data_IF_884105378371
#
_entry.id   IF_884105378371
#
_cell.length_a   1.000
_cell.length_b   1.000
_cell.length_c   1.000
_cell.angle_alpha   90.00
_cell.angle_beta   90.00
_cell.angle_gamma   90.00
#
_symmetry.space_group_name_H-M   'P 1'
#
loop_
_entity.id
_entity.type
_entity.pdbx_description
1 polymer ?
#
# COMPACT_ATOMS: atom_id res chain seq x y z
N UNK A 1 -49.07 55.15 -31.99
CA UNK A 1 -49.67 53.85 -31.04
C UNK A 1 -48.81 52.28 -31.37
N UNK A 2 -49.21 51.38 -32.62
CA UNK A 2 -48.23 50.06 -32.77
C UNK A 2 -46.87 50.37 -32.58
N UNK A 3 -46.35 50.84 -32.92
CA UNK A 3 -44.48 51.02 -33.03
C UNK A 3 -44.25 51.69 -31.05
N UNK A 4 -44.87 52.01 -30.14
CA UNK A 4 -44.41 52.27 -28.92
C UNK A 4 -44.94 51.35 -27.78
N UNK A 5 -45.92 50.35 -28.44
CA UNK A 5 -46.41 49.17 -27.90
C UNK A 5 -45.27 47.97 -28.29
N UNK A 6 -44.62 48.03 -29.27
CA UNK A 6 -43.49 47.03 -29.74
C UNK A 6 -42.25 47.41 -29.08
N UNK A 7 -42.02 49.24 -28.47
CA UNK A 7 -41.06 49.34 -28.36
C UNK A 7 -40.99 49.58 -26.14
N UNK A 8 -42.51 49.05 -26.06
CA UNK A 8 -42.70 48.98 -24.24
C UNK A 8 -42.25 47.19 -24.28
N UNK A 9 -42.85 45.75 -24.96
CA UNK A 9 -42.80 44.68 -24.95
C UNK A 9 -41.18 44.38 -24.87
N UNK A 10 -40.08 45.05 -25.81
CA UNK A 10 -39.14 44.77 -26.17
C UNK A 10 -38.06 45.06 -24.94
N UNK A 11 -38.67 46.27 -24.37
CA UNK A 11 -37.89 46.88 -23.24
C UNK A 11 -38.30 45.67 -22.16
N UNK A 12 -39.79 45.48 -21.84
CA UNK A 12 -40.08 44.55 -21.12
C UNK A 12 -39.07 43.26 -21.21
N UNK A 13 -38.53 42.65 -22.06
CA UNK A 13 -38.02 41.74 -22.23
C UNK A 13 -36.27 41.77 -22.08
N UNK A 14 -36.19 43.44 -22.42
CA UNK A 14 -34.94 43.12 -22.24
C UNK A 14 -34.48 43.54 -20.36
N UNK A 15 -35.39 43.59 -19.70
CA UNK A 15 -35.58 44.13 -17.97
C UNK A 15 -35.55 42.46 -17.44
N UNK A 16 -36.46 41.47 -18.31
CA UNK A 16 -36.32 40.41 -17.29
C UNK A 16 -35.24 39.60 -18.09
N UNK A 17 -34.45 40.06 -19.44
CA UNK A 17 -33.30 39.11 -19.48
C UNK A 17 -32.06 40.00 -18.73
N UNK A 18 -31.63 40.93 -18.05
CA UNK A 18 -31.01 42.13 -17.27
C UNK A 18 -31.49 41.30 -16.37
N UNK A 19 -32.34 41.01 -15.25
CA UNK A 19 -32.62 40.41 -14.35
C UNK A 19 -31.96 38.63 -13.93
N UNK A 20 -32.11 38.04 -15.52
CA UNK A 20 -31.77 36.75 -15.52
C UNK A 20 -30.28 36.88 -14.88
N UNK A 21 -29.47 37.28 -16.45
CA UNK A 21 -28.05 37.79 -16.65
C UNK A 21 -27.47 38.24 -14.71
N UNK A 22 -28.08 38.67 -13.88
CA UNK A 22 -27.67 39.60 -12.97
C UNK A 22 -28.17 38.55 -11.65
N UNK A 23 -28.70 37.23 -11.87
CA UNK A 23 -28.85 36.13 -11.02
C UNK A 23 -27.48 35.02 -11.21
N UNK A 24 -27.85 35.51 -12.37
CA UNK A 24 -26.43 34.00 -13.18
C UNK A 24 -25.27 34.48 -12.55
N UNK A 25 -24.58 35.72 -12.63
CA UNK A 25 -23.28 36.82 -12.32
C UNK A 25 -23.41 36.82 -10.93
N UNK A 26 -24.56 36.88 -9.75
CA UNK A 26 -24.43 36.74 -8.58
C UNK A 26 -24.08 35.17 -7.97
N UNK A 27 -25.07 34.21 -8.67
CA UNK A 27 -24.42 32.64 -8.36
C UNK A 27 -23.19 32.27 -8.75
N UNK A 28 -22.53 33.03 -9.81
CA UNK A 28 -21.02 32.36 -10.11
C UNK A 28 -19.89 32.95 -9.13
N UNK A 29 -20.42 34.51 -9.10
CA UNK A 29 -19.66 35.32 -7.78
C UNK A 29 -19.12 34.45 -6.44
N UNK A 30 -20.72 33.74 -6.10
CA UNK A 30 -20.97 32.97 -4.72
C UNK A 30 -20.33 31.70 -5.03
N UNK A 31 -20.70 30.53 -6.11
CA UNK A 31 -19.22 29.89 -5.97
C UNK A 31 -17.91 29.82 -6.02
N UNK A 32 -17.16 31.06 -7.03
CA UNK A 32 -16.19 31.37 -6.72
C UNK A 32 -15.65 31.88 -5.35
N UNK A 33 -16.55 32.48 -4.37
CA UNK A 33 -16.10 32.78 -3.20
C UNK A 33 -16.43 31.12 -2.55
N UNK A 34 -16.82 30.30 -2.77
CA UNK A 34 -16.68 29.10 -2.04
C UNK A 34 -15.33 28.62 -2.25
N UNK A 35 -15.28 28.53 -3.43
CA UNK A 35 -14.02 27.90 -4.12
C UNK A 35 -12.76 28.18 -3.19
N UNK A 36 -12.56 29.46 -3.30
CA UNK A 36 -11.39 29.88 -2.64
C UNK A 36 -11.39 29.48 -1.31
N UNK A 37 -11.99 30.08 -0.34
CA UNK A 37 -12.30 29.57 0.87
C UNK A 37 -11.91 28.12 0.80
N UNK A 38 -12.38 27.01 -0.02
CA UNK A 38 -12.16 25.32 -0.20
C UNK A 38 -10.92 25.59 -0.33
N UNK A 39 -10.05 26.53 -1.11
CA UNK A 39 -8.82 26.38 -1.68
C UNK A 39 -7.67 26.74 -0.40
N UNK A 40 -8.04 27.78 0.22
CA UNK A 40 -7.47 28.45 1.41
C UNK A 40 -7.34 26.91 2.94
N UNK A 41 -8.37 26.55 2.73
CA UNK A 41 -8.47 25.99 3.60
C UNK A 41 -7.90 24.30 3.34
N UNK A 42 -7.79 24.01 1.87
CA UNK A 42 -6.61 22.79 1.21
C UNK A 42 -5.31 23.28 1.82
N UNK A 43 -4.78 24.64 1.36
CA UNK A 43 -3.61 24.86 1.49
C UNK A 43 -3.20 25.03 2.95
N UNK A 44 -4.28 25.14 3.95
CA UNK A 44 -3.96 25.25 5.68
C UNK A 44 -3.31 23.34 6.21
N UNK A 45 -4.36 22.76 5.23
CA UNK A 45 -4.66 21.55 5.41
C UNK A 45 -2.73 20.75 5.22
N UNK A 46 -2.74 21.06 3.70
CA UNK A 46 -1.07 20.72 3.26
C UNK A 46 -0.14 20.88 4.30
N UNK A 47 -0.04 22.20 4.48
CA UNK A 47 0.60 22.66 5.43
C UNK A 47 0.90 21.72 7.01
N UNK A 48 -0.33 21.61 7.04
CA UNK A 48 -0.17 21.10 8.68
C UNK A 48 0.36 19.36 8.60
N UNK A 49 -0.05 18.67 7.55
CA UNK A 49 0.32 17.73 7.24
C UNK A 49 2.20 17.28 7.07
N UNK A 50 2.57 17.93 6.56
CA UNK A 50 4.02 18.77 6.21
C UNK A 50 4.58 18.70 7.58
N UNK A 51 4.01 19.57 8.22
CA UNK A 51 4.81 19.84 9.69
C UNK A 51 5.07 18.99 10.70
N UNK A 52 3.82 17.76 10.78
CA UNK A 52 3.68 16.43 11.16
C UNK A 52 4.19 15.81 10.55
N UNK A 53 4.88 15.97 9.21
CA UNK A 53 5.89 14.71 8.45
C UNK A 53 6.94 15.07 8.96
N UNK A 54 7.31 15.86 8.84
CA UNK A 54 8.44 16.81 9.49
C UNK A 54 8.80 15.92 10.93
N UNK A 55 7.78 16.54 12.18
CA UNK A 55 8.23 16.26 13.46
C UNK A 55 8.03 14.62 13.56
N UNK A 56 7.19 14.20 12.59
CA UNK A 56 7.59 12.26 12.74
C UNK A 56 9.12 11.77 12.10
N UNK A 57 9.73 12.24 11.21
CA UNK A 57 10.54 12.27 10.88
C UNK A 57 12.02 12.25 11.83
N UNK A 58 11.98 13.70 12.44
CA UNK A 58 12.75 14.32 13.56
C UNK A 58 12.21 12.68 14.40
N UNK A 59 11.33 12.58 15.21
CA UNK A 59 11.23 11.62 16.14
C UNK A 59 11.58 10.21 15.59
N UNK A 60 11.18 9.75 14.58
CA UNK A 60 12.02 8.41 13.99
C UNK A 60 13.61 8.31 14.09
N UNK A 61 14.47 9.49 13.51
CA UNK A 61 15.75 9.52 13.92
C UNK A 61 16.17 9.64 14.90
N UNK A 62 15.19 10.63 15.89
CA UNK A 62 15.79 10.11 17.72
C UNK A 62 15.52 9.07 18.16
N UNK A 63 14.47 8.27 17.58
CA UNK A 63 14.30 6.71 18.04
C UNK A 63 15.64 5.74 17.84
N UNK A 64 15.99 5.82 16.45
CA UNK A 64 17.12 4.99 15.48
C UNK A 64 18.63 5.61 16.66
N UNK A 65 18.94 6.73 16.90
CA UNK A 65 20.07 7.57 17.34
C UNK A 65 19.46 6.37 19.04
N UNK A 66 18.74 6.83 19.76
CA UNK A 66 18.80 5.97 20.88
C UNK A 66 18.63 4.27 21.17
N UNK A 67 18.31 3.93 20.06
CA UNK A 67 18.66 2.47 19.63
C UNK A 67 19.85 2.16 19.55
N UNK A 68 20.52 2.88 18.88
CA UNK A 68 22.36 2.81 18.62
C UNK A 68 22.87 3.17 19.68
N UNK A 69 22.58 3.79 20.76
CA UNK A 69 23.35 3.38 22.09
C UNK A 69 23.21 2.49 23.05
N UNK A 70 22.36 1.77 22.48
CA UNK A 70 22.27 0.63 23.39
C UNK A 70 22.53 -0.47 22.68
N UNK A 71 23.29 -0.70 21.58
CA UNK A 71 23.74 -1.67 20.48
C UNK A 71 25.42 -2.12 20.90
N UNK A 72 25.98 -0.86 21.49
CA UNK A 72 27.50 -0.65 21.82
C UNK A 72 27.76 -2.05 22.80
N UNK A 73 26.83 -2.98 23.12
CA UNK A 73 27.89 -3.82 23.93
C UNK A 73 27.61 -5.14 23.44
N UNK A 74 27.47 -5.35 22.65
CA UNK A 74 27.79 -6.76 21.80
C UNK A 74 28.13 -6.51 19.86
N UNK A 75 29.86 -6.00 20.85
CA UNK A 75 30.45 -6.26 19.35
C UNK A 75 30.76 -8.36 19.06
N UNK A 76 29.98 -9.07 18.81
CA UNK A 76 30.13 -10.14 18.22
C UNK A 76 29.21 -10.32 17.13
N UNK A 77 28.51 -9.81 16.71
CA UNK A 77 26.91 -10.08 16.00
C UNK A 77 27.21 -10.35 14.07
N UNK A 78 28.18 -9.85 13.37
CA UNK A 78 28.59 -9.87 12.34
C UNK A 78 28.57 -11.07 11.52
N UNK A 79 28.89 -12.53 12.13
CA UNK A 79 29.16 -13.84 11.84
C UNK A 79 27.63 -14.63 11.91
N UNK A 80 26.78 -14.30 12.46
CA UNK A 80 24.97 -14.51 12.35
C UNK A 80 24.73 -14.65 11.32
N UNK A 81 24.78 -13.33 10.57
CA UNK A 81 23.68 -12.56 9.30
C UNK A 81 24.41 -13.34 8.34
N UNK A 82 25.14 -13.69 8.11
CA UNK A 82 26.06 -14.82 6.83
C UNK A 82 25.46 -16.25 6.83
N UNK A 83 25.32 -16.82 7.95
CA UNK A 83 24.59 -17.80 8.12
C UNK A 83 23.46 -18.08 7.99
N UNK A 84 22.34 -17.54 8.21
CA UNK A 84 20.66 -17.64 8.28
C UNK A 84 20.28 -17.89 6.95
N UNK A 85 20.69 -16.57 6.02
CA UNK A 85 20.18 -16.89 4.79
C UNK A 85 19.93 -17.98 3.45
N UNK A 86 20.86 -18.82 4.03
CA UNK A 86 20.83 -20.61 2.95
C UNK A 86 20.13 -21.53 4.15
N UNK A 87 19.46 -21.09 4.91
CA UNK A 87 18.78 -22.20 6.14
C UNK A 87 17.19 -22.68 5.36
N UNK A 88 16.77 -21.89 4.34
CA UNK A 88 15.23 -22.74 4.07
C UNK A 88 15.79 -23.62 3.03
N UNK A 89 14.75 -24.95 3.16
CA UNK A 89 14.85 -26.14 2.39
C UNK A 89 13.96 -26.21 1.68
N UNK A 90 12.78 -26.10 1.95
CA UNK A 90 11.34 -25.64 1.04
C UNK A 90 10.44 -24.24 1.50
N UNK A 91 9.57 -24.59 0.89
CA UNK A 91 8.39 -23.32 1.00
C UNK A 91 7.56 -23.50 -0.19
N UNK A 92 6.45 -23.58 0.82
CA UNK A 92 4.53 -24.00 0.11
C UNK A 92 4.01 -22.75 0.90
N UNK A 93 2.51 -22.85 -0.07
CA UNK A 93 1.51 -21.75 0.27
C UNK A 93 0.81 -22.75 0.36
N UNK A 94 -0.08 -23.30 1.06
CA UNK A 94 -1.14 -24.67 1.15
C UNK A 94 -2.35 -23.81 1.13
N UNK A 95 -2.66 -22.82 1.27
CA UNK A 95 -4.14 -22.25 1.33
C UNK A 95 -4.29 -20.61 1.99
N UNK A 96 -5.09 -19.86 1.59
CA UNK A 96 -5.51 -18.73 1.96
C UNK A 96 -6.33 -18.35 2.93
N UNK A 97 -6.20 -17.50 3.85
CA UNK A 97 -6.57 -17.56 5.40
C UNK A 97 -6.91 -16.04 5.43
N UNK A 98 -8.13 -15.42 5.89
CA UNK A 98 -8.57 -14.83 6.45
C UNK A 98 -8.28 -14.30 7.86
N UNK A 99 -7.60 -13.10 7.69
CA UNK A 99 -7.22 -12.24 8.91
C UNK A 99 -8.24 -10.70 8.54
N UNK A 100 -8.59 -10.42 10.69
CA UNK A 100 -9.19 -9.36 11.16
C UNK A 100 -7.86 -8.10 11.18
N UNK A 101 -7.96 -6.59 10.59
CA UNK A 101 -6.86 -5.72 10.85
C UNK A 101 -7.14 -5.60 12.33
N UNK A 102 -6.09 -5.08 12.81
CA UNK A 102 -5.61 -4.25 14.05
C UNK A 102 -6.88 -3.47 14.46
N UNK A 103 -7.69 -3.76 15.41
CA UNK A 103 -8.93 -2.41 15.88
C UNK A 103 -10.00 -2.42 14.95
N UNK A 104 -10.28 -3.33 13.89
CA UNK A 104 -11.28 -3.19 13.00
C UNK A 104 -11.80 -4.28 12.95
N UNK A 105 -13.15 -4.12 12.01
CA UNK A 105 -13.93 -5.50 11.94
C UNK A 105 -13.88 -6.02 10.04
N UNK A 106 -12.81 -5.47 10.12
CA UNK A 106 -12.52 -5.84 8.37
C UNK A 106 -11.73 -6.35 8.46
N UNK A 107 -11.82 -7.53 7.35
CA UNK A 107 -11.69 -8.59 6.80
C UNK A 107 -10.40 -8.15 5.60
N UNK A 108 -9.24 -9.18 5.92
CA UNK A 108 -8.28 -9.17 4.32
C UNK A 108 -8.09 -10.83 4.51
N UNK A 109 -7.81 -11.22 2.91
CA UNK A 109 -7.11 -12.29 2.47
C UNK A 109 -5.59 -12.73 2.49
N UNK A 110 -5.26 -13.04 3.06
CA UNK A 110 -3.04 -13.54 3.48
C UNK A 110 -3.24 -14.73 2.75
N UNK A 111 -2.23 -15.04 2.89
CA UNK A 111 -1.58 -17.02 2.08
C UNK A 111 -0.77 -17.07 3.19
N UNK A 112 -0.90 -18.48 3.44
CA UNK A 112 -0.52 -19.04 4.76
C UNK A 112 0.89 -19.96 3.90
N UNK A 113 1.91 -19.33 4.17
CA UNK A 113 3.35 -19.94 3.99
C UNK A 113 4.02 -20.16 4.65
N UNK A 114 4.16 -21.74 4.48
CA UNK A 114 5.29 -22.85 5.19
C UNK A 114 6.72 -22.98 4.79
N UNK A 115 7.45 -22.95 5.90
CA UNK A 115 8.65 -22.76 5.60
C UNK A 115 9.07 -23.84 5.96
N UNK A 116 10.15 -24.83 5.88
CA UNK A 116 10.87 -25.57 6.12
C UNK A 116 12.60 -25.49 6.29
N UNK A 117 13.11 -25.27 7.44
CA UNK A 117 14.06 -25.24 6.96
C UNK A 117 15.12 -26.55 6.95
N UNK A 118 16.72 -25.97 6.39
CA UNK A 118 17.51 -27.28 6.26
C UNK A 118 17.84 -28.08 7.09
N UNK A 119 17.40 -27.49 8.57
CA UNK A 119 17.85 -28.48 9.88
C UNK A 119 16.85 -28.93 10.61
N UNK A 120 15.24 -28.97 9.21
CA UNK A 120 13.94 -29.44 9.43
C UNK A 120 13.30 -28.74 10.71
N UNK A 121 13.16 -27.91 10.94
CA UNK A 121 12.31 -26.75 11.45
C UNK A 121 11.36 -26.93 10.66
N UNK A 122 9.93 -26.29 10.97
CA UNK A 122 8.66 -26.22 9.89
C UNK A 122 8.19 -24.71 10.86
N UNK A 123 7.82 -23.83 10.32
CA UNK A 123 6.72 -22.97 10.70
C UNK A 123 5.92 -22.57 9.40
N UNK A 124 4.74 -21.79 10.40
CA UNK A 124 3.90 -21.44 9.27
C UNK A 124 3.87 -19.42 9.39
N UNK A 125 4.03 -18.77 8.74
CA UNK A 125 3.77 -17.01 8.35
C UNK A 125 2.71 -16.93 7.65
N UNK A 126 2.30 -15.62 7.95
CA UNK A 126 0.88 -15.14 7.37
C UNK A 126 1.43 -13.98 6.65
N UNK A 127 1.21 -13.79 4.79
CA UNK A 127 1.52 -12.58 3.88
C UNK A 127 -0.26 -12.37 3.06
N UNK A 128 -0.30 -11.13 3.88
CA UNK A 128 -0.68 -10.64 2.16
C UNK A 128 -0.49 -10.14 0.93
N UNK A 129 -0.71 -10.01 -0.03
CA UNK A 129 -0.18 -9.90 -1.16
C UNK A 129 0.43 -8.33 -1.24
N UNK A 130 0.20 -7.45 -0.75
CA UNK A 130 0.87 -6.19 -0.45
C UNK A 130 2.16 -6.68 0.14
N UNK A 131 2.63 -7.27 1.02
CA UNK A 131 3.88 -7.71 1.45
C UNK A 131 4.56 -8.46 0.27
N UNK A 132 3.81 -9.16 -0.53
CA UNK A 132 4.76 -9.71 -2.01
C UNK A 132 4.98 -8.59 -2.55
N UNK A 133 4.47 -7.38 -2.83
CA UNK A 133 4.63 -6.64 -4.07
C UNK A 133 6.06 -5.73 -3.14
N UNK A 134 5.45 -5.67 -1.95
CA UNK A 134 7.07 -5.25 -1.48
C UNK A 134 8.22 -5.85 -1.50
N UNK A 135 8.55 -7.18 -0.96
CA UNK A 135 9.57 -7.67 -1.30
C UNK A 135 9.61 -7.59 -2.38
N UNK A 136 8.94 -8.06 -3.62
CA UNK A 136 10.03 -8.03 -4.80
C UNK A 136 10.17 -6.42 -5.24
N UNK A 137 9.34 -5.15 -4.94
CA UNK A 137 10.18 -4.09 -5.00
C UNK A 137 11.19 -3.84 -4.53
N UNK A 138 12.25 -4.36 -3.03
CA UNK A 138 12.99 -4.41 -2.78
C UNK A 138 14.14 -5.61 -3.67
N UNK A 139 13.81 -6.31 -3.67
CA UNK A 139 14.17 -7.14 -4.72
C UNK A 139 15.29 -6.54 -5.86
N UNK A 140 13.92 -6.26 -6.98
CA UNK A 140 14.37 -5.38 -8.08
C UNK A 140 15.17 -4.36 -7.45
N UNK A 141 15.18 -3.64 -6.85
CA UNK A 141 15.92 -2.34 -6.32
C UNK A 141 17.80 -2.95 -6.43
N UNK A 142 17.56 -4.44 -5.57
CA UNK A 142 18.90 -4.74 -5.49
C UNK A 142 19.64 -5.69 -6.46
N UNK A 143 18.69 -6.12 -7.32
CA UNK A 143 19.12 -7.17 -8.20
C UNK A 143 18.86 -6.96 -9.64
N UNK A 144 18.19 -6.09 -9.33
CA UNK A 144 17.79 -5.77 -11.21
C UNK A 144 16.31 -6.35 -11.12
N UNK A 145 15.75 -5.95 -12.70
CA UNK A 145 13.93 -6.68 -12.66
C UNK A 145 14.41 -7.20 -14.12
N UNK A 146 15.64 -8.10 -14.29
CA UNK A 146 16.17 -8.78 -15.37
C UNK A 146 16.29 -9.97 -14.67
N UNK A 147 16.53 -9.86 -13.28
CA UNK A 147 17.14 -11.07 -12.93
C UNK A 147 16.36 -11.86 -12.10
N UNK A 148 15.00 -11.34 -11.70
CA UNK A 148 14.15 -11.78 -11.06
C UNK A 148 12.89 -12.55 -11.73
N UNK A 149 12.22 -13.17 -10.89
CA UNK A 149 10.45 -13.72 -11.68
C UNK A 149 9.89 -12.71 -11.76
N UNK A 150 8.72 -12.64 -12.87
CA UNK A 150 7.12 -11.42 -12.68
C UNK A 150 7.06 -11.82 -11.33
N UNK A 151 6.44 -10.73 -10.46
CA UNK A 151 5.26 -10.98 -9.37
C UNK A 151 3.63 -10.93 -10.22
N UNK A 152 3.13 -12.23 -9.93
CA UNK A 152 1.86 -12.78 -10.37
C UNK A 152 0.82 -10.93 -10.00
N UNK A 153 0.86 -10.37 -11.47
CA UNK A 153 -0.36 -8.91 -11.37
C UNK A 153 -1.76 -9.63 -10.81
N UNK A 154 -2.57 -8.53 -10.63
CA UNK A 154 -4.14 -8.32 -10.07
C UNK A 154 -4.27 -8.54 -11.60
N UNK A 155 -5.03 -9.74 -12.10
CA UNK A 155 -5.64 -10.26 -13.11
C UNK A 155 -7.16 -9.09 -13.82
N UNK A 156 -7.56 -7.97 -13.57
CA UNK A 156 -8.48 -7.58 -14.03
C UNK A 156 -9.34 -8.43 -14.82
N UNK A 157 -9.71 -9.54 -14.17
CA UNK A 157 -10.55 -9.99 -15.57
C UNK A 157 -12.18 -9.72 -14.89
N UNK A 158 -12.64 -9.14 -15.76
CA UNK A 158 -14.13 -9.31 -15.92
C UNK A 158 -15.23 -10.30 -15.93
N UNK A 159 -14.67 -11.30 -15.88
CA UNK A 159 -15.12 -12.43 -15.92
C UNK A 159 -14.83 -14.06 -14.94
N UNK A 160 -14.17 -13.83 -14.09
CA UNK A 160 -13.85 -14.69 -13.11
C UNK A 160 -14.27 -14.04 -11.57
N UNK A 161 -14.69 -15.36 -10.59
CA UNK A 161 -14.75 -15.04 -9.08
C UNK A 161 -14.04 -14.37 -8.30
N UNK A 162 -14.11 -13.37 -7.45
CA UNK A 162 -13.11 -12.99 -6.58
C UNK A 162 -12.40 -14.27 -6.12
N UNK A 163 -13.03 -15.36 -5.76
CA UNK A 163 -12.52 -16.25 -5.21
C UNK A 163 -11.29 -17.21 -6.39
N UNK A 164 -11.76 -17.27 -7.47
CA UNK A 164 -11.10 -17.85 -8.61
C UNK A 164 -9.45 -17.46 -9.01
N UNK A 165 -9.88 -15.89 -8.53
CA UNK A 165 -8.55 -14.98 -8.68
C UNK A 165 -7.46 -15.10 -7.61
N UNK A 166 -8.11 -15.07 -6.36
CA UNK A 166 -7.30 -15.01 -5.12
C UNK A 166 -6.53 -16.91 -5.26
N UNK A 167 -7.52 -17.87 -5.46
CA UNK A 167 -6.48 -18.84 -5.61
C UNK A 167 -5.77 -19.79 -6.80
N UNK A 168 -5.69 -18.87 -7.92
CA UNK A 168 -4.87 -18.89 -8.98
C UNK A 168 -3.77 -18.14 -8.26
N UNK A 169 -3.40 -16.81 -8.02
CA UNK A 169 -2.96 -16.29 -7.05
C UNK A 169 -2.04 -16.56 -5.75
N UNK A 170 -2.31 -17.26 -5.44
CA UNK A 170 -1.71 -18.59 -4.55
C UNK A 170 -0.80 -19.18 -5.30
N UNK A 171 -1.04 -20.05 -6.36
CA UNK A 171 -0.53 -21.08 -6.95
C UNK A 171 0.78 -20.01 -7.44
N UNK A 172 0.71 -19.42 -8.37
CA UNK A 172 1.37 -17.98 -9.04
C UNK A 172 2.48 -17.49 -7.72
N UNK A 173 2.01 -16.77 -6.55
CA UNK A 173 2.43 -16.71 -5.54
C UNK A 173 3.61 -17.81 -5.29
N UNK A 174 3.22 -18.96 -4.59
CA UNK A 174 3.82 -20.01 -4.29
C UNK A 174 5.31 -20.29 -5.07
N UNK A 175 5.03 -20.33 -6.76
CA UNK A 175 6.19 -20.50 -8.07
C UNK A 175 7.02 -19.44 -7.78
N UNK A 176 6.41 -18.16 -7.40
CA UNK A 176 7.55 -17.07 -7.43
C UNK A 176 8.52 -17.19 -6.04
N UNK A 177 8.09 -17.43 -5.31
CA UNK A 177 8.90 -18.13 -3.94
C UNK A 177 9.82 -18.98 -3.97
N UNK A 178 9.03 -19.98 -4.65
CA UNK A 178 9.79 -20.98 -5.29
C UNK A 178 11.30 -20.54 -6.20
N UNK A 179 11.23 -20.25 -7.26
CA UNK A 179 11.71 -19.88 -7.98
C UNK A 179 12.75 -18.54 -7.63
N UNK A 180 12.60 -17.62 -6.54
CA UNK A 180 13.15 -17.25 -6.06
C UNK A 180 14.28 -17.97 -4.75
N UNK A 181 13.88 -18.85 -3.83
CA UNK A 181 14.53 -19.64 -3.31
C UNK A 181 15.71 -20.67 -4.16
N UNK A 182 15.53 -20.49 -5.38
CA UNK A 182 16.60 -21.76 -6.11
C UNK A 182 17.77 -20.20 -6.76
N UNK A 183 17.42 -19.30 -6.37
CA UNK A 183 18.47 -18.23 -7.27
C UNK A 183 19.21 -18.05 -5.72
N UNK A 184 20.90 -18.42 -5.73
CA UNK A 184 21.30 -18.21 -4.14
C UNK A 184 21.19 -16.65 -4.02
N UNK A 185 21.65 -15.91 -4.97
CA UNK A 185 21.71 -14.73 -4.97
C UNK A 185 20.47 -13.69 -4.08
N UNK A 186 19.29 -14.10 -4.65
CA UNK A 186 18.17 -13.81 -4.05
C UNK A 186 17.43 -14.48 -2.98
N UNK A 187 17.88 -15.84 -2.06
CA UNK A 187 17.35 -16.32 -1.72
C UNK A 187 18.24 -16.48 -0.63
N UNK A 188 19.53 -15.78 -0.65
CA UNK A 188 20.98 -15.15 0.52
C UNK A 188 20.48 -14.18 0.80
N UNK A 189 19.70 -13.45 0.44
CA UNK A 189 19.17 -11.79 0.61
C UNK A 189 18.81 -11.61 2.14
N UNK A 190 18.95 -10.63 2.09
CA UNK A 190 18.46 -9.96 3.79
C UNK A 190 17.38 -9.74 3.79
N UNK A 191 16.55 -9.60 2.86
CA UNK A 191 15.24 -9.16 2.14
C UNK A 191 14.61 -10.13 2.57
N UNK A 192 14.90 -10.88 1.35
CA UNK A 192 14.01 -12.38 1.41
C UNK A 192 14.27 -13.03 3.42
N UNK A 193 15.33 -13.38 3.81
CA UNK A 193 14.98 -13.27 5.25
C UNK A 193 14.11 -12.77 5.98
N UNK A 194 14.08 -11.82 5.45
CA UNK A 194 13.09 -10.72 6.76
C UNK A 194 11.58 -10.99 5.91
N UNK A 195 11.11 -11.00 4.93
CA UNK A 195 10.15 -11.60 4.58
C UNK A 195 9.64 -12.84 4.93
N UNK A 196 10.54 -14.21 5.56
CA UNK A 196 10.32 -15.10 5.94
C UNK A 196 10.57 -15.41 7.62
N UNK A 197 10.66 -14.22 8.02
CA UNK A 197 10.89 -13.78 9.36
C UNK A 197 9.37 -14.35 10.37
N UNK A 198 9.42 -14.92 11.36
CA UNK A 198 8.01 -15.05 12.11
C UNK A 198 7.70 -14.37 12.43
N UNK A 199 6.11 -14.03 12.30
CA UNK A 199 5.94 -12.66 12.71
C UNK A 199 5.40 -13.23 14.61
N UNK A 200 6.39 -12.40 15.31
CA UNK A 200 6.33 -11.77 16.87
C UNK A 200 5.16 -12.00 17.29
N UNK A 201 4.26 -11.52 16.27
CA UNK A 201 2.49 -12.20 17.25
C UNK A 201 1.57 -12.96 16.55
N UNK A 202 2.13 -14.18 15.62
CA UNK A 202 0.96 -15.12 15.54
C UNK A 202 0.95 -16.19 16.56
N UNK A 203 -0.27 -15.50 17.37
CA UNK A 203 -0.71 -16.53 18.07
C UNK A 203 -1.22 -17.72 17.73
N UNK A 204 -1.00 -19.38 18.40
CA UNK A 204 -0.84 -20.34 17.66
C UNK A 204 -2.47 -20.87 17.40
N UNK A 205 -2.69 -20.94 16.27
CA UNK A 205 -4.01 -21.35 15.66
C UNK A 205 -4.63 -22.43 16.10
N UNK A 206 -5.51 -22.23 16.63
CA UNK A 206 -6.02 -23.45 17.57
C UNK A 206 -6.38 -24.64 16.62
N UNK A 207 -6.53 -26.08 16.70
CA UNK A 207 -6.18 -27.34 16.21
C UNK A 207 -8.45 -27.21 15.49
#
# INVERSE_FOLDING_TARGET
MQQQQQLEIEIEKLKRELDSYKKLLHNESSKALELEQENIRLKLSIQQLEDDNKTLTEKLQQEQSANSQQQNNSINGNSQLKTLSSQVASITIPKKISGIEKGSSRTYTAYAVDVESVDGQKYTIARRYKQFTLLHTQLVRIFGEHDLPSLPGKKNGLYFSSDDHTEKRRTDLQDYLQTILRNPKTSSSLVFYQFLKRDEQSSPIGH
#
